data_IF_262905198575
#
_entry.id   IF_262905198575
#
_cell.length_a   1.000
_cell.length_b   1.000
_cell.length_c   1.000
_cell.angle_alpha   90.00
_cell.angle_beta   90.00
_cell.angle_gamma   90.00
#
_symmetry.space_group_name_H-M   'P 1'
#
loop_
_entity.id
_entity.type
_entity.pdbx_description
1 polymer ?
#
# COMPACT_ATOMS: atom_id res chain seq x y z
N UNK A 1 8.23 -12.97 -6.99
CA UNK A 1 8.37 -12.10 -7.64
C UNK A 1 9.27 -11.76 -8.37
N UNK A 2 9.57 -10.67 -9.47
CA UNK A 2 10.68 -11.00 -10.50
C UNK A 2 11.82 -9.38 -10.63
N UNK A 3 10.92 -8.67 -10.12
CA UNK A 3 11.67 -7.66 -9.98
C UNK A 3 11.75 -6.73 -8.65
N UNK A 4 12.35 -6.18 -7.75
CA UNK A 4 12.51 -5.71 -6.17
C UNK A 4 13.59 -4.40 -6.25
N UNK A 5 13.24 -3.63 -5.60
CA UNK A 5 14.22 -2.02 -5.32
C UNK A 5 13.72 -1.75 -3.96
N UNK A 6 14.17 -0.85 -3.47
CA UNK A 6 14.30 -0.52 -2.33
C UNK A 6 13.82 1.03 -2.03
N UNK A 7 13.03 1.29 -1.16
CA UNK A 7 13.02 3.00 -0.92
C UNK A 7 13.03 3.46 0.26
N UNK A 8 13.50 4.58 0.32
CA UNK A 8 13.59 5.43 1.67
C UNK A 8 12.51 6.61 1.72
N UNK A 9 10.94 6.40 2.41
CA UNK A 9 10.56 7.53 2.77
C UNK A 9 10.88 8.43 4.02
N UNK A 10 11.57 9.79 3.93
CA UNK A 10 12.21 10.52 5.14
C UNK A 10 12.35 11.70 4.28
N UNK A 11 12.08 13.04 5.04
CA UNK A 11 11.88 14.29 4.94
C UNK A 11 13.20 14.84 3.90
N UNK A 12 14.26 14.41 3.64
CA UNK A 12 15.13 14.44 2.70
C UNK A 12 15.00 14.36 1.22
N UNK A 13 13.81 12.66 1.05
CA UNK A 13 13.79 12.55 -0.27
C UNK A 13 13.18 13.84 -0.69
N UNK A 14 13.78 13.49 -2.40
CA UNK A 14 12.62 14.30 -3.49
C UNK A 14 11.37 14.02 -3.42
N UNK A 15 11.09 15.62 -3.24
CA UNK A 15 9.21 15.33 -3.46
C UNK A 15 8.61 14.70 -2.56
N UNK A 16 9.33 14.91 -1.64
CA UNK A 16 8.62 14.27 -0.11
C UNK A 16 7.46 14.12 0.36
N UNK A 17 6.78 15.63 0.11
CA UNK A 17 5.33 16.11 0.78
C UNK A 17 4.47 16.15 -0.22
N UNK A 18 5.06 15.71 -1.80
CA UNK A 18 3.72 15.33 -3.15
C UNK A 18 3.76 13.96 -2.74
N UNK A 19 4.94 13.14 -2.46
CA UNK A 19 4.62 11.48 -2.24
C UNK A 19 4.26 11.27 -1.31
N UNK A 20 4.44 11.89 -0.20
CA UNK A 20 3.44 12.02 0.98
C UNK A 20 2.24 11.54 0.82
N UNK A 21 1.76 12.90 0.52
CA UNK A 21 0.02 12.72 -0.37
C UNK A 21 -0.32 11.79 -0.70
N UNK A 22 0.04 11.47 -2.33
CA UNK A 22 0.39 10.28 -2.74
C UNK A 22 0.04 8.82 -1.84
N UNK A 23 0.88 8.69 -1.31
CA UNK A 23 0.61 7.54 -0.26
C UNK A 23 -0.54 7.35 0.43
N UNK A 24 -1.09 8.88 0.89
CA UNK A 24 -1.78 9.01 1.91
C UNK A 24 -3.19 9.15 1.58
N UNK A 25 -3.47 9.24 0.10
CA UNK A 25 -5.16 9.30 -0.59
C UNK A 25 -5.25 7.98 -0.43
N UNK A 26 -6.28 7.54 0.05
CA UNK A 26 -7.15 6.28 -0.14
C UNK A 26 -7.17 5.82 -1.91
N UNK A 27 -6.29 4.79 -1.82
CA UNK A 27 -5.89 4.49 -3.40
C UNK A 27 -6.17 2.43 -3.33
N UNK A 28 -6.33 2.01 -4.88
CA UNK A 28 -5.64 0.85 -4.54
C UNK A 28 -5.11 0.57 -5.91
N UNK A 29 -4.53 -0.17 -5.85
CA UNK A 29 -3.65 -0.71 -7.38
C UNK A 29 -4.30 -2.08 -7.96
N UNK A 30 -3.76 -2.37 -9.48
CA UNK A 30 -4.03 -3.63 -10.16
C UNK A 30 -3.24 -4.57 -9.21
N UNK A 31 -2.32 -4.58 -8.80
CA UNK A 31 -1.49 -5.39 -8.44
C UNK A 31 -1.55 -5.30 -6.97
N UNK A 32 -0.62 -6.61 -6.34
CA UNK A 32 -0.18 -6.89 -4.98
C UNK A 32 0.33 -5.33 -4.59
N UNK A 33 0.45 -4.90 -3.63
CA UNK A 33 1.27 -4.34 -2.63
C UNK A 33 2.30 -4.72 -1.43
N UNK A 34 3.78 -5.12 -2.16
CA UNK A 34 4.66 -5.87 -1.02
C UNK A 34 5.83 -5.41 -0.67
N UNK A 35 5.08 -5.06 0.56
CA UNK A 35 6.59 -4.11 1.61
C UNK A 35 7.30 -5.43 2.75
N UNK A 36 8.53 -5.26 2.53
CA UNK A 36 9.23 -5.87 3.80
C UNK A 36 10.13 -4.65 4.52
N UNK A 37 9.76 -3.91 5.92
CA UNK A 37 10.61 -3.57 6.36
C UNK A 37 11.94 -3.76 7.02
N UNK A 38 12.61 -2.73 6.23
CA UNK A 38 14.34 -3.06 6.46
C UNK A 38 14.77 -1.97 7.76
N UNK A 39 14.06 -0.65 7.78
CA UNK A 39 14.60 -0.36 9.11
C UNK A 39 13.05 1.06 9.07
N UNK A 40 13.39 1.70 10.33
CA UNK A 40 11.98 2.25 10.43
C UNK A 40 10.66 1.93 10.59
N UNK A 41 9.91 2.84 10.41
CA UNK A 41 8.47 2.40 11.02
C UNK A 41 7.39 2.93 10.26
N UNK A 42 5.85 3.10 10.29
CA UNK A 42 4.81 3.63 9.84
C UNK A 42 3.49 2.50 9.49
N UNK A 43 2.51 3.20 9.26
CA UNK A 43 1.01 2.91 9.32
C UNK A 43 0.38 2.62 7.83
N UNK A 44 0.20 1.30 7.56
CA UNK A 44 -0.86 1.14 6.64
C UNK A 44 -2.41 0.87 6.91
N UNK A 45 -3.02 1.90 6.47
CA UNK A 45 -4.32 2.18 7.09
C UNK A 45 -5.00 0.98 5.55
N UNK A 46 -5.96 0.42 6.66
CA UNK A 46 -6.79 -1.12 5.06
C UNK A 46 -8.12 -0.35 5.50
N UNK A 47 -9.12 -0.57 4.34
CA UNK A 47 -10.73 -1.02 4.94
C UNK A 47 -10.83 -2.58 5.27
N UNK A 48 -11.88 -2.54 6.31
CA UNK A 48 -12.29 -4.04 6.47
C UNK A 48 -13.63 -3.94 5.95
N UNK A 49 -14.40 -5.18 6.39
CA UNK A 49 -15.21 -5.27 5.20
C UNK A 49 -16.86 -4.53 5.59
N UNK A 50 -16.36 -3.93 6.35
CA UNK A 50 -17.43 -2.62 6.83
C UNK A 50 -17.26 -1.19 6.18
N UNK A 51 -16.12 -1.14 5.71
CA UNK A 51 -15.41 -0.01 4.92
C UNK A 51 -15.03 0.72 5.82
N UNK A 52 -14.78 0.24 7.04
CA UNK A 52 -13.87 1.08 8.42
C UNK A 52 -12.54 0.77 8.61
N UNK A 53 -11.66 2.08 8.59
CA UNK A 53 -10.31 1.83 9.09
C UNK A 53 -9.56 0.65 10.10
N UNK A 54 -8.87 0.11 9.52
CA UNK A 54 -7.87 -0.50 10.02
C UNK A 54 -6.41 -0.25 10.30
N UNK A 55 -5.98 0.14 11.12
CA UNK A 55 -4.20 0.69 11.16
C UNK A 55 -3.41 -0.47 11.67
N UNK A 56 -2.44 -0.93 10.29
CA UNK A 56 -1.76 -1.72 10.64
C UNK A 56 -0.07 -0.89 11.05
N UNK A 57 0.39 -0.79 12.24
CA UNK A 57 1.96 -0.52 12.23
C UNK A 57 2.69 -1.78 12.03
N UNK A 58 3.95 -0.92 11.14
CA UNK A 58 4.58 -2.00 10.80
C UNK A 58 6.31 -1.47 11.06
N UNK A 59 7.00 -2.71 11.61
CA UNK A 59 8.43 -2.07 12.19
C UNK A 59 9.78 -3.54 11.12
N UNK A 60 11.07 -2.91 11.58
CA UNK A 60 12.10 -3.75 10.64
C UNK A 60 11.93 -5.34 11.03
N UNK A 61 11.49 -6.08 9.81
CA UNK A 61 11.41 -8.01 9.74
C UNK A 61 9.81 -8.00 9.42
N UNK A 62 9.43 -6.96 9.48
CA UNK A 62 7.68 -7.18 9.07
C UNK A 62 7.56 -6.89 7.56
N UNK A 63 6.54 -7.90 7.04
CA UNK A 63 6.38 -8.48 5.94
C UNK A 63 5.02 -7.98 5.42
N UNK A 64 4.50 -6.91 4.60
CA UNK A 64 3.23 -6.68 4.48
C UNK A 64 2.50 -6.93 3.15
N UNK A 65 1.62 -7.64 2.98
CA UNK A 65 1.08 -7.57 1.45
C UNK A 65 -0.11 -7.61 1.13
N UNK A 66 -0.60 -6.40 0.58
CA UNK A 66 -2.19 -5.62 0.22
C UNK A 66 -2.32 -6.66 -1.01
N UNK A 67 -3.56 -7.10 -0.86
CA UNK A 67 -4.03 -8.21 -2.45
C UNK A 67 -4.49 -6.69 -3.03
N UNK A 68 -4.33 -6.94 -4.45
CA UNK A 68 -4.85 -6.02 -5.54
C UNK A 68 -6.42 -5.62 -5.44
N UNK A 69 -6.69 -4.28 -5.60
CA UNK A 69 -8.39 -3.77 -5.44
C UNK A 69 -8.67 -3.81 -3.93
N UNK A 70 -7.93 -3.77 -2.72
CA UNK A 70 -7.71 -4.05 -1.55
C UNK A 70 -7.95 -2.01 -1.31
N UNK A 71 -8.85 -0.97 -0.75
CA UNK A 71 -8.37 0.06 -0.56
C UNK A 71 -7.54 0.24 0.71
N UNK A 72 -6.48 0.87 0.51
CA UNK A 72 -5.10 0.99 1.35
C UNK A 72 -4.71 2.63 1.35
N UNK A 73 -4.21 3.36 2.17
CA UNK A 73 -3.30 4.24 2.38
C UNK A 73 -2.21 4.28 3.53
N UNK A 74 -0.61 4.76 2.92
CA UNK A 74 0.39 4.87 4.14
C UNK A 74 0.85 6.21 4.20
N UNK A 75 1.16 5.99 5.39
CA UNK A 75 1.93 7.42 6.33
C UNK A 75 3.34 7.02 7.58
N UNK A 76 4.76 7.49 7.05
CA UNK A 76 5.09 7.19 8.21
C UNK A 76 4.56 7.39 9.59
N UNK A 77 5.50 6.88 10.84
CA UNK A 77 4.91 7.42 12.33
C UNK A 77 5.43 8.64 12.33
N UNK A 78 5.93 9.09 13.76
CA UNK A 78 6.26 10.09 14.33
C UNK A 78 7.45 10.37 14.23
N UNK A 79 8.52 9.25 14.06
CA UNK A 79 9.85 9.24 13.49
C UNK A 79 9.77 9.75 12.37
N UNK A 80 8.87 9.95 10.99
CA UNK A 80 8.86 10.55 9.70
C UNK A 80 10.28 9.69 9.05
N UNK A 81 10.78 8.11 9.51
CA UNK A 81 11.63 7.95 8.37
C UNK A 81 10.80 6.19 8.26
N UNK A 82 11.13 5.38 7.24
CA UNK A 82 10.88 4.07 7.21
C UNK A 82 11.92 3.49 5.79
N UNK A 83 12.29 2.59 6.03
CA UNK A 83 12.67 1.98 4.88
C UNK A 83 11.82 0.34 4.47
N UNK A 84 11.86 0.59 3.11
CA UNK A 84 11.51 -0.68 2.77
C UNK A 84 11.99 -1.27 1.71
N UNK A 85 11.92 -2.34 1.11
CA UNK A 85 12.30 -3.39 -0.26
C UNK A 85 10.43 -3.45 -0.69
N UNK A 86 11.03 -3.65 -1.65
CA UNK A 86 9.28 -3.61 -3.07
C UNK A 86 9.62 -4.60 -3.76
N UNK A 87 8.49 -5.76 -3.51
CA UNK A 87 8.43 -6.53 -4.41
C UNK A 87 7.48 -6.71 -5.47
N UNK A 88 7.34 -6.73 -7.10
CA UNK A 88 6.70 -6.94 -7.93
C UNK A 88 6.89 -8.14 -8.55
N UNK A 89 5.27 -8.75 -9.68
CA UNK A 89 5.86 -9.43 -10.60
C UNK A 89 5.36 -9.09 -11.73
N UNK A 90 6.30 -8.63 -12.76
CA UNK A 90 6.97 -7.96 -13.56
C UNK A 90 7.31 -6.90 -13.28
N UNK A 91 7.55 -5.97 -14.57
CA UNK A 91 7.92 -4.82 -14.25
C UNK A 91 6.60 -4.05 -13.61
N UNK A 92 7.39 -2.91 -12.87
CA UNK A 92 6.71 -2.35 -11.62
C UNK A 92 5.38 -1.10 -12.28
N UNK A 93 4.12 -1.50 -12.21
CA UNK A 93 3.45 -0.70 -12.13
C UNK A 93 2.78 0.17 -10.93
N UNK A 94 3.20 1.15 -10.70
CA UNK A 94 2.97 2.14 -9.60
C UNK A 94 1.88 2.96 -9.45
N UNK A 95 1.34 2.51 -10.80
CA UNK A 95 0.21 4.29 -10.53
C UNK A 95 -1.33 3.67 -9.69
N UNK A 96 -1.59 4.87 -8.43
CA UNK A 96 -2.46 4.65 -7.66
C UNK A 96 -3.65 4.67 -8.35
N UNK A 97 -4.91 4.01 -7.97
CA UNK A 97 -6.23 4.48 -8.90
C UNK A 97 -6.98 5.24 -7.36
N UNK A 98 -6.77 6.32 -6.60
CA UNK A 98 -7.70 6.93 -5.93
C UNK A 98 -8.91 6.74 -5.70
N UNK A 99 -9.80 6.98 -4.34
CA UNK A 99 -11.18 6.67 -4.59
C UNK A 99 -11.93 7.63 -4.35
N UNK A 100 -12.79 8.15 -5.35
CA UNK A 100 -13.78 7.01 -5.93
C UNK A 100 -13.53 6.05 -7.31
N UNK A 101 -12.85 6.43 -7.85
CA UNK A 101 -12.20 5.89 -9.36
C UNK A 101 -12.16 4.25 -8.85
N UNK A 102 -11.65 3.76 -7.74
CA UNK A 102 -11.04 2.72 -7.84
C UNK A 102 -12.25 1.74 -7.70
N UNK A 103 -13.35 2.47 -7.54
CA UNK A 103 -14.89 1.89 -7.01
C UNK A 103 -15.45 0.79 -8.21
N UNK A 104 -14.86 1.26 -9.69
CA UNK A 104 -14.96 0.66 -10.87
C UNK A 104 -14.24 -0.04 -11.42
N UNK A 105 -12.79 -0.10 -10.62
CA UNK A 105 -11.78 -0.88 -11.66
C UNK A 105 -11.51 -2.24 -11.51
N UNK A 106 -11.38 -2.88 -12.34
CA UNK A 106 -11.24 -4.47 -12.64
C UNK A 106 -10.63 -5.15 -11.45
N UNK A 107 -9.81 -4.81 -10.90
CA UNK A 107 -8.92 -5.01 -9.39
C UNK A 107 -9.98 -5.26 -7.97
N UNK A 108 -10.65 -4.00 -8.16
CA UNK A 108 -11.50 -3.78 -6.89
C UNK A 108 -12.77 -4.88 -7.17
N UNK A 109 -13.32 -4.88 -8.41
CA UNK A 109 -14.32 -5.76 -8.57
C UNK A 109 -14.23 -7.07 -8.63
N UNK A 110 -12.78 -7.37 -8.84
CA UNK A 110 -12.36 -9.41 -7.96
C UNK A 110 -11.71 -9.08 -6.80
N UNK A 111 -11.46 -8.44 -6.06
CA UNK A 111 -11.11 -8.26 -4.85
C UNK A 111 -12.74 -8.42 -3.82
N UNK A 112 -13.67 -7.76 -4.36
CA UNK A 112 -14.93 -7.58 -3.98
C UNK A 112 -15.57 -8.89 -4.30
N UNK A 113 -15.18 -9.81 -5.32
CA UNK A 113 -15.79 -11.25 -5.49
C UNK A 113 -15.36 -12.15 -4.58
N UNK A 114 -14.03 -11.56 -3.67
CA UNK A 114 -13.07 -12.95 -2.88
C UNK A 114 -13.03 -12.54 -1.69
N UNK A 115 -13.84 -11.25 -1.25
CA UNK A 115 -14.19 -11.29 0.19
C UNK A 115 -15.71 -11.84 0.66
N UNK A 116 -16.96 -12.14 -0.54
CA UNK A 116 -17.76 -12.73 0.12
C UNK A 116 -17.45 -14.42 -0.05
N UNK A 117 -17.74 -14.46 1.83
CA UNK A 117 -17.28 -16.18 1.98
C UNK A 117 -17.89 -16.81 0.71
N UNK A 118 -17.31 -17.82 0.38
CA UNK A 118 -17.69 -19.13 -0.45
C UNK A 118 -18.63 -19.68 0.40
N UNK A 119 -20.05 -19.55 0.00
CA UNK A 119 -21.30 -20.56 0.53
C UNK A 119 -20.63 -21.80 -0.06
#
# INVERSE_FOLDING_TARGET
>A
YTYEDEIKVQPSMEKYEEKLKMFFAEHIHSDEEIRLVLDGSGFFDVRDCDDKWMRIHVFPGDLIILPAGMYHRFIPDSKNFIHVRRFFLGEPVWTPVNRPDGDTHPSRQDYIKHLKPHN
#
